data_IF_008647130305
#
_entry.id   IF_008647130305
#
_cell.length_a   1.000
_cell.length_b   1.000
_cell.length_c   1.000
_cell.angle_alpha   90.00
_cell.angle_beta   90.00
_cell.angle_gamma   90.00
#
_symmetry.space_group_name_H-M   'P 1'
#
loop_
_entity.id
_entity.type
_entity.pdbx_description
1 polymer ?
#
# COMPACT_ATOMS: atom_id res chain seq x y z
N UNK A 1 17.57 -12.41 14.67
CA UNK A 1 17.27 -13.64 13.92
C UNK A 1 16.01 -14.08 14.38
N UNK A 2 15.31 -13.79 15.78
CA UNK A 2 13.64 -13.68 16.10
C UNK A 2 12.77 -13.02 14.90
N UNK A 3 12.82 -11.82 14.69
CA UNK A 3 12.33 -10.88 13.26
C UNK A 3 12.24 -11.84 12.27
N UNK A 4 13.47 -12.28 11.93
CA UNK A 4 13.47 -13.16 10.16
C UNK A 4 12.48 -14.80 10.50
N UNK A 5 12.84 -15.00 11.41
CA UNK A 5 12.00 -16.20 12.09
C UNK A 5 10.36 -16.10 11.56
N UNK A 6 9.73 -14.83 12.16
CA UNK A 6 8.91 -14.76 11.90
C UNK A 6 8.41 -13.88 10.92
N UNK A 7 9.19 -13.74 10.18
CA UNK A 7 8.51 -13.43 8.57
C UNK A 7 8.59 -14.46 7.10
N UNK A 8 9.55 -15.52 7.84
CA UNK A 8 9.71 -16.75 6.88
C UNK A 8 8.15 -17.31 6.23
N UNK A 9 7.24 -17.71 7.00
CA UNK A 9 5.77 -18.13 6.55
C UNK A 9 5.19 -17.11 5.62
N UNK A 10 5.58 -15.73 5.72
CA UNK A 10 5.00 -14.52 4.78
C UNK A 10 5.50 -15.14 3.42
N UNK A 11 7.03 -14.95 3.57
CA UNK A 11 7.84 -15.21 2.36
C UNK A 11 7.60 -16.88 1.38
N UNK A 12 7.08 -17.58 2.66
CA UNK A 12 6.71 -19.13 2.03
C UNK A 12 5.52 -19.12 1.16
N UNK A 13 4.38 -18.32 2.15
CA UNK A 13 3.44 -18.15 0.96
C UNK A 13 3.30 -17.24 -0.17
N UNK A 14 4.25 -16.41 -0.07
CA UNK A 14 4.80 -15.59 -1.52
C UNK A 14 5.56 -16.57 -2.61
N UNK A 15 6.48 -17.33 -2.07
CA UNK A 15 7.03 -18.44 -2.66
C UNK A 15 6.22 -19.41 -3.10
N UNK A 16 5.17 -20.29 -2.34
CA UNK A 16 4.20 -20.83 -2.62
C UNK A 16 2.66 -20.07 -4.09
N UNK A 17 2.77 -18.95 -3.59
CA UNK A 17 1.80 -18.43 -4.92
C UNK A 17 2.86 -18.22 -6.06
N UNK A 18 3.52 -18.08 -6.30
CA UNK A 18 4.66 -18.56 -7.55
C UNK A 18 4.94 -19.55 -8.02
N UNK A 19 4.66 -20.37 -7.07
CA UNK A 19 5.09 -21.72 -8.01
C UNK A 19 3.40 -22.25 -8.26
N UNK A 20 2.26 -21.78 -7.56
CA UNK A 20 0.80 -22.27 -8.11
C UNK A 20 0.82 -21.67 -9.43
N UNK A 21 1.22 -20.78 -9.79
CA UNK A 21 0.88 -19.71 -10.81
C UNK A 21 1.66 -20.26 -12.02
N UNK A 22 3.09 -20.94 -11.92
CA UNK A 22 3.84 -21.10 -12.38
C UNK A 22 3.77 -22.67 -13.15
N UNK A 23 3.07 -23.57 -11.98
CA UNK A 23 2.87 -25.17 -12.30
C UNK A 23 1.74 -25.62 -12.39
N UNK A 24 0.44 -25.16 -11.31
CA UNK A 24 -0.67 -25.27 -11.47
C UNK A 24 -1.40 -25.14 -12.76
N UNK A 25 -1.19 -24.64 -13.70
CA UNK A 25 -2.42 -23.68 -15.44
C UNK A 25 -3.31 -23.49 -14.83
N UNK A 26 -3.58 -22.51 -13.63
CA UNK A 26 -4.32 -21.73 -13.21
C UNK A 26 -4.87 -20.64 -14.22
N UNK A 27 -5.91 -20.86 -14.89
CA UNK A 27 -6.09 -20.02 -16.57
C UNK A 27 -5.86 -18.49 -15.89
N UNK A 28 -5.79 -17.98 -17.17
CA UNK A 28 -5.30 -16.55 -17.33
C UNK A 28 -6.36 -15.71 -16.10
N UNK A 29 -7.86 -15.46 -16.37
CA UNK A 29 -8.60 -14.68 -15.63
C UNK A 29 -8.54 -15.33 -13.96
N UNK A 30 -8.03 -16.47 -13.59
CA UNK A 30 -7.75 -16.81 -11.74
C UNK A 30 -7.00 -15.67 -11.12
N UNK A 31 -5.98 -15.35 -11.24
CA UNK A 31 -5.50 -14.40 -10.81
C UNK A 31 -5.82 -13.01 -10.97
N UNK A 32 -6.11 -12.32 -11.37
CA UNK A 32 -7.03 -10.72 -12.00
C UNK A 32 -8.37 -11.09 -10.80
N UNK A 33 -8.94 -12.23 -10.92
CA UNK A 33 -10.35 -12.79 -10.24
C UNK A 33 -9.77 -12.93 -8.61
N UNK A 34 -8.95 -13.23 -8.49
CA UNK A 34 -8.79 -13.28 -6.63
C UNK A 34 -7.88 -12.17 -6.46
N UNK A 35 -7.22 -11.22 -7.12
CA UNK A 35 -6.76 -9.65 -6.84
C UNK A 35 -7.67 -9.21 -6.48
N UNK A 36 -9.03 -9.27 -7.28
CA UNK A 36 -10.50 -8.26 -7.17
C UNK A 36 -11.07 -8.54 -5.92
N UNK A 37 -10.87 -10.13 -5.53
CA UNK A 37 -11.59 -10.52 -4.66
C UNK A 37 -10.97 -9.93 -2.97
N UNK A 38 -9.61 -9.83 -3.25
CA UNK A 38 -8.74 -9.47 -2.02
C UNK A 38 -8.79 -7.85 -1.99
N UNK A 39 -9.36 -6.98 -2.99
CA UNK A 39 -8.85 -5.69 -2.91
C UNK A 39 -10.27 -5.24 -2.66
N UNK A 40 -11.06 -5.63 -3.35
CA UNK A 40 -12.39 -5.33 -3.17
C UNK A 40 -13.55 -5.79 -2.04
N UNK A 41 -13.10 -6.91 -1.23
CA UNK A 41 -14.03 -7.95 -0.65
C UNK A 41 -13.33 -7.93 0.62
N UNK A 42 -12.11 -8.63 0.47
CA UNK A 42 -11.31 -9.01 2.22
C UNK A 42 -10.31 -8.20 2.75
N UNK A 43 -10.00 -7.19 2.26
CA UNK A 43 -8.53 -5.91 2.46
C UNK A 43 -9.72 -5.08 3.08
N UNK A 44 -10.43 -4.69 2.80
CA UNK A 44 -12.22 -3.81 3.11
C UNK A 44 -12.56 -4.44 4.57
N UNK A 45 -12.73 -5.24 4.42
CA UNK A 45 -13.57 -6.08 5.70
C UNK A 45 -12.33 -6.37 6.57
N UNK A 46 -10.87 -6.70 6.43
CA UNK A 46 -10.22 -6.45 7.54
C UNK A 46 -9.92 -5.24 7.87
N UNK A 47 -9.37 -4.11 6.99
CA UNK A 47 -9.41 -2.53 7.82
C UNK A 47 -10.78 -2.67 8.65
N UNK A 48 -11.83 -2.90 8.24
CA UNK A 48 -13.07 -2.41 9.34
C UNK A 48 -13.25 -3.44 10.62
N UNK A 49 -13.19 -4.41 10.42
CA UNK A 49 -12.67 -5.40 11.42
C UNK A 49 -11.95 -4.90 12.36
N UNK A 50 -10.46 -4.52 11.98
CA UNK A 50 -9.36 -3.94 12.73
C UNK A 50 -9.65 -2.66 13.31
N UNK A 51 -10.20 -1.75 12.85
CA UNK A 51 -10.60 -0.67 12.58
C UNK A 51 -11.65 -0.12 14.00
N UNK A 52 -12.70 -0.79 14.00
CA UNK A 52 -13.62 -1.60 14.71
C UNK A 52 -13.92 -1.91 16.46
N UNK A 53 -12.93 -2.68 16.03
CA UNK A 53 -12.35 -3.20 17.46
C UNK A 53 -11.22 -2.65 17.87
N UNK A 54 -10.73 -1.40 17.61
CA UNK A 54 -9.85 -0.77 18.03
C UNK A 54 -9.83 -0.06 19.22
N UNK A 55 -9.21 0.39 20.31
CA UNK A 55 -9.10 1.88 20.40
C UNK A 55 -8.14 2.63 20.10
N UNK A 56 -8.28 3.43 19.32
CA UNK A 56 -7.30 4.03 19.11
C UNK A 56 -6.99 5.28 19.32
N UNK A 57 -5.93 5.17 19.98
CA UNK A 57 -5.03 6.48 20.91
C UNK A 57 -4.84 7.78 19.34
N UNK A 58 -5.52 8.60 19.34
CA UNK A 58 -5.44 9.80 18.51
C UNK A 58 -4.20 10.22 18.86
N UNK A 59 -4.01 10.56 20.00
CA UNK A 59 -2.82 11.22 20.30
C UNK A 59 -1.07 10.25 20.11
N UNK A 60 -1.60 9.10 19.86
CA UNK A 60 -0.43 8.45 19.78
C UNK A 60 -0.12 8.26 18.40
N UNK A 61 -1.28 8.12 17.76
CA UNK A 61 -1.24 8.38 15.87
C UNK A 61 -0.49 9.46 15.18
N UNK A 62 -0.98 10.74 16.17
CA UNK A 62 -0.18 11.56 15.27
C UNK A 62 1.69 11.77 15.09
N UNK A 63 2.43 11.84 15.91
CA UNK A 63 3.93 11.28 15.85
C UNK A 63 3.94 10.40 14.57
N UNK A 64 3.52 8.78 14.76
CA UNK A 64 3.16 7.83 13.52
C UNK A 64 2.59 8.43 12.25
N UNK A 65 1.62 9.08 12.50
CA UNK A 65 1.29 9.62 11.15
C UNK A 65 2.19 10.62 10.38
N UNK A 66 2.91 11.75 10.83
CA UNK A 66 4.02 12.59 11.06
C UNK A 66 5.09 12.27 10.24
N UNK A 67 5.93 10.83 10.66
CA UNK A 67 7.03 10.09 10.74
C UNK A 67 6.66 9.38 9.07
N UNK A 68 5.31 8.88 9.02
CA UNK A 68 4.89 8.24 7.56
C UNK A 68 5.02 9.43 6.79
N UNK A 69 4.21 10.87 6.80
CA UNK A 69 4.10 11.74 5.62
C UNK A 69 5.64 12.15 5.61
N UNK A 70 7.10 12.51 6.71
CA UNK A 70 7.99 12.78 6.18
C UNK A 70 8.63 11.67 5.51
N UNK A 71 8.27 10.45 5.82
CA UNK A 71 9.47 9.47 5.10
C UNK A 71 8.78 9.44 3.31
N UNK A 72 7.28 9.55 3.12
CA UNK A 72 6.70 9.41 1.74
C UNK A 72 7.13 10.80 1.20
N UNK A 73 7.06 12.10 1.81
CA UNK A 73 7.86 13.39 1.17
C UNK A 73 9.25 13.06 1.06
N UNK A 74 10.19 12.48 1.61
CA UNK A 74 11.31 12.60 1.55
C UNK A 74 11.86 11.89 0.41
N UNK A 75 11.04 10.30 0.24
CA UNK A 75 11.00 9.55 -0.96
C UNK A 75 10.52 10.14 -1.71
N UNK A 76 9.48 10.87 -2.37
CA UNK A 76 9.19 11.68 -3.26
C UNK A 76 10.41 12.65 -3.74
N UNK A 77 10.94 14.01 -2.75
CA UNK A 77 11.75 14.80 -2.60
C UNK A 77 12.84 13.64 -4.00
N UNK A 78 13.39 12.73 -2.85
CA UNK A 78 14.31 11.76 -3.92
C UNK A 78 14.79 11.28 -5.20
N UNK A 79 13.18 10.98 -5.42
CA UNK A 79 12.62 10.38 -6.81
C UNK A 79 12.59 11.60 -7.64
N UNK A 80 12.25 12.90 -6.77
CA UNK A 80 12.29 13.99 -8.09
C UNK A 80 13.72 14.42 -8.61
N UNK A 81 14.37 14.76 -7.34
CA UNK A 81 15.76 15.02 -7.23
C UNK A 81 16.86 14.03 -8.46
N UNK A 82 16.48 12.82 -8.24
CA UNK A 82 17.15 12.18 -9.51
C UNK A 82 16.53 11.57 -10.84
N UNK A 83 15.31 11.97 -10.77
CA UNK A 83 14.67 12.06 -12.61
C UNK A 83 16.02 12.23 -13.55
N UNK A 84 16.71 13.43 -13.32
CA UNK A 84 18.06 14.03 -14.04
C UNK A 84 18.94 12.83 -14.90
N UNK A 85 18.92 12.09 -13.58
CA UNK A 85 19.80 10.51 -13.70
C UNK A 85 19.45 9.61 -14.52
N UNK A 86 17.94 9.19 -14.53
CA UNK A 86 17.09 8.33 -14.83
C UNK A 86 17.33 8.44 -16.87
N UNK A 87 17.02 9.37 -17.06
CA UNK A 87 16.52 9.36 -18.81
C UNK A 87 15.48 8.98 -18.61
N UNK A 88 14.50 9.48 -18.30
CA UNK A 88 13.54 8.82 -18.54
C UNK A 88 12.06 9.53 -18.96
N UNK A 89 11.47 9.33 -20.13
CA UNK A 89 9.91 10.47 -20.58
C UNK A 89 9.29 10.36 -18.69
N UNK A 90 8.23 11.91 -19.48
CA UNK A 90 7.66 11.88 -18.10
C UNK A 90 6.76 10.82 -17.31
N UNK A 91 5.90 10.14 -17.98
CA UNK A 91 5.01 9.29 -17.52
C UNK A 91 5.43 8.17 -17.41
N UNK A 92 6.96 7.10 -18.02
CA UNK A 92 7.59 6.43 -17.43
C UNK A 92 8.24 7.25 -16.23
N UNK A 93 8.27 8.42 -15.94
CA UNK A 93 9.21 8.77 -15.08
C UNK A 93 7.80 8.80 -13.56
N UNK A 94 6.92 9.36 -13.94
CA UNK A 94 5.70 8.98 -13.19
C UNK A 94 4.69 8.37 -12.78
N UNK A 95 5.29 6.79 -13.58
CA UNK A 95 5.16 5.34 -13.16
C UNK A 95 6.29 4.99 -12.11
N UNK A 96 7.15 5.35 -12.08
CA UNK A 96 8.65 4.25 -11.71
C UNK A 96 8.89 5.40 -10.01
N UNK A 97 8.79 6.55 -10.28
CA UNK A 97 8.69 7.29 -9.09
C UNK A 97 7.89 6.48 -8.02
N UNK A 98 6.79 6.38 -8.08
CA UNK A 98 5.88 5.91 -7.05
C UNK A 98 6.39 4.60 -6.47
N UNK A 99 6.75 3.83 -6.74
CA UNK A 99 7.85 3.03 -6.18
C UNK A 99 8.83 3.57 -4.66
N UNK A 100 9.26 4.74 -4.94
CA UNK A 100 10.45 5.60 -4.22
C UNK A 100 9.18 6.20 -2.61
N UNK A 101 7.70 6.50 -2.88
CA UNK A 101 7.25 7.00 -1.91
C UNK A 101 6.13 5.97 -1.42
N UNK A 102 5.28 5.47 -2.15
CA UNK A 102 4.48 3.94 -1.66
C UNK A 102 4.95 3.10 -1.11
N UNK A 103 4.87 3.20 -0.29
CA UNK A 103 4.80 1.44 0.65
C UNK A 103 3.53 0.27 0.22
N UNK A 104 4.35 -0.79 0.44
CA UNK A 104 3.33 -2.43 0.44
C UNK A 104 2.20 -2.14 1.66
N UNK A 105 0.95 -1.78 1.96
CA UNK A 105 0.36 -2.30 2.72
C UNK A 105 -0.10 -3.63 3.28
N UNK A 106 0.20 -4.30 2.18
CA UNK A 106 -0.61 -6.01 2.28
C UNK A 106 1.14 -6.35 3.37
N UNK A 107 2.14 -5.95 3.40
CA UNK A 107 2.92 -6.46 3.79
C UNK A 107 3.00 -5.27 5.21
N UNK A 108 2.81 -4.11 5.28
CA UNK A 108 2.75 -3.51 6.34
C UNK A 108 2.03 -3.98 7.54
N UNK A 109 0.72 -4.67 7.34
CA UNK A 109 -0.10 -4.92 8.11
C UNK A 109 0.54 -6.20 8.62
N UNK A 110 0.78 -7.02 7.42
CA UNK A 110 1.14 -8.90 7.86
C UNK A 110 2.50 -8.39 9.18
N UNK A 111 2.96 -7.60 8.72
CA UNK A 111 4.45 -6.97 10.04
C UNK A 111 3.75 -6.52 11.10
N UNK A 112 3.33 -5.70 10.91
CA UNK A 112 2.23 -4.92 12.48
C UNK A 112 1.44 -5.87 13.24
N UNK A 113 1.13 -6.58 12.49
CA UNK A 113 -0.05 -8.13 13.21
C UNK A 113 0.54 -8.93 13.95
N UNK A 114 2.28 -9.41 13.45
CA UNK A 114 2.68 -10.27 13.50
C UNK A 114 3.56 -9.70 14.82
N UNK A 115 3.90 -8.40 14.95
CA UNK A 115 4.98 -7.20 16.13
C UNK A 115 4.33 -7.13 17.23
N UNK A 116 2.44 -6.20 16.80
CA UNK A 116 1.64 -5.88 17.64
C UNK A 116 0.60 -6.52 17.89
N UNK A 117 -0.01 -7.79 16.77
CA UNK A 117 -1.21 -8.39 17.52
C UNK A 117 -2.47 -7.63 16.55
N UNK A 118 -3.37 -7.64 17.07
CA UNK A 118 -4.53 -6.88 16.61
C UNK A 118 -4.56 -5.55 17.09
N UNK A 119 -3.56 -4.47 17.78
CA UNK A 119 -3.49 -3.02 18.03
C UNK A 119 -2.92 -2.47 16.75
N UNK A 120 -1.79 -3.70 16.28
CA UNK A 120 -0.91 -2.79 15.22
C UNK A 120 -1.42 -2.98 14.13
N UNK A 121 -2.16 -4.04 13.69
CA UNK A 121 -3.33 -4.36 12.61
C UNK A 121 -4.15 -2.95 12.40
N UNK A 122 -4.69 -2.68 13.43
CA UNK A 122 -5.78 -1.35 13.57
C UNK A 122 -4.56 0.03 13.01
N UNK A 123 -3.07 0.07 13.83
CA UNK A 123 -2.81 1.49 13.69
C UNK A 123 -2.03 1.63 11.97
N UNK A 124 -1.69 0.07 11.51
CA UNK A 124 -1.54 0.25 10.10
C UNK A 124 -1.96 0.58 9.56
N UNK A 125 -3.52 -0.20 9.66
CA UNK A 125 -4.88 -0.14 8.90
C UNK A 125 -5.56 1.79 8.65
N UNK A 126 -5.35 2.49 9.77
CA UNK A 126 -5.38 3.74 10.40
C UNK A 126 -4.45 4.72 9.30
N UNK A 127 -2.97 4.18 9.73
CA UNK A 127 -2.45 4.49 9.10
C UNK A 127 -2.00 5.01 7.08
N UNK A 128 -2.44 3.87 7.18
CA UNK A 128 -3.19 3.20 5.15
C UNK A 128 -3.88 4.24 5.16
N UNK A 129 -5.11 4.19 5.65
CA UNK A 129 -6.26 5.10 5.58
C UNK A 129 -5.91 6.39 5.28
N UNK A 130 -5.00 7.21 6.25
CA UNK A 130 -4.40 8.53 6.21
C UNK A 130 -3.54 8.72 5.35
N UNK A 131 -2.75 7.82 5.35
CA UNK A 131 -1.47 8.24 3.96
C UNK A 131 -1.76 7.74 2.22
N UNK A 132 -2.79 7.06 2.27
CA UNK A 132 -3.11 6.35 0.87
C UNK A 132 -3.49 7.86 0.04
N UNK A 133 -4.58 8.85 0.58
CA UNK A 133 -5.02 9.82 -0.15
C UNK A 133 -3.67 10.64 -0.77
N UNK A 134 -2.68 10.72 -0.03
CA UNK A 134 -1.49 11.60 -0.16
C UNK A 134 -0.91 11.15 -0.89
N UNK A 135 -0.71 9.73 -1.00
CA UNK A 135 0.23 8.92 -1.98
C UNK A 135 0.03 8.62 -3.51
N UNK A 136 -1.79 9.01 -3.44
CA UNK A 136 -2.69 9.31 -4.66
C UNK A 136 -2.46 10.63 -5.33
N UNK A 137 -2.73 11.61 -4.39
CA UNK A 137 -2.73 12.53 -5.06
C UNK A 137 -1.26 13.01 -5.76
N UNK A 138 -0.08 12.45 -4.95
CA UNK A 138 1.55 12.40 -5.61
C UNK A 138 1.29 12.25 -6.78
N UNK A 139 0.76 10.62 -6.86
CA UNK A 139 0.59 9.76 -8.56
C UNK A 139 -0.13 10.60 -9.36
N UNK A 140 -1.24 10.96 -8.98
CA UNK A 140 -2.05 11.93 -10.00
C UNK A 140 -1.75 13.05 -10.45
N UNK A 141 -1.05 13.94 -9.73
CA UNK A 141 -0.16 15.28 -9.93
C UNK A 141 0.81 15.08 -11.21
N UNK A 142 1.15 14.00 -10.49
CA UNK A 142 2.26 13.38 -11.96
C UNK A 142 1.41 13.01 -13.00
N UNK A 143 1.00 11.99 -13.07
CA UNK A 143 0.37 11.53 -14.13
C UNK A 143 -0.70 12.79 -14.78
N UNK A 144 -1.23 12.98 -14.30
CA UNK A 144 -2.23 14.55 -14.73
C UNK A 144 -1.72 15.81 -15.73
N UNK A 145 -0.36 16.05 -15.15
CA UNK A 145 0.22 17.17 -16.03
C UNK A 145 0.46 16.76 -17.68
N UNK A 146 0.29 15.42 -17.94
CA UNK A 146 0.61 14.21 -18.79
C UNK A 146 -1.06 14.47 -19.89
N UNK A 147 -2.02 14.61 -19.41
CA UNK A 147 -3.48 14.46 -19.78
C UNK A 147 -3.97 13.21 -19.85
N UNK A 148 -4.28 12.70 -18.10
CA UNK A 148 -5.27 11.53 -17.88
C UNK A 148 -5.38 12.07 -16.58
N UNK A 149 -6.51 12.21 -16.60
CA UNK A 149 -6.84 13.13 -15.13
C UNK A 149 -8.50 13.07 -14.46
N UNK A 150 -9.13 12.02 -13.76
CA UNK A 150 -10.22 12.51 -13.32
C UNK A 150 -9.84 12.16 -11.67
N UNK A 151 -8.67 13.17 -10.59
CA UNK A 151 -8.41 12.75 -9.47
C UNK A 151 -9.64 11.90 -8.60
N UNK A 152 -10.81 13.09 -8.39
CA UNK A 152 -11.22 13.27 -7.72
C UNK A 152 -12.34 11.58 -7.73
N UNK A 153 -12.82 11.16 -9.22
CA UNK A 153 -13.60 10.00 -9.45
C UNK A 153 -12.23 9.20 -8.57
N UNK A 154 -11.23 8.95 -8.89
CA UNK A 154 -10.16 7.47 -8.50
C UNK A 154 -10.62 7.51 -6.69
N UNK A 155 -9.69 8.87 -6.61
CA UNK A 155 -10.16 8.89 -4.41
C UNK A 155 -11.62 8.39 -4.21
N UNK A 156 -12.70 8.77 -4.52
CA UNK A 156 -14.00 8.21 -4.12
C UNK A 156 -14.64 6.90 -4.52
N UNK A 157 -13.61 6.18 -5.37
CA UNK A 157 -13.83 4.79 -5.81
C UNK A 157 -12.62 3.98 -5.54
N UNK A 158 -11.88 4.59 -4.29
CA UNK A 158 -10.99 3.79 -3.58
C UNK A 158 -11.28 2.62 -2.73
N UNK A 159 -11.77 1.26 -2.74
CA UNK A 159 -12.25 0.87 -1.39
C UNK A 159 -11.33 1.11 -0.36
N UNK A 160 -10.32 1.17 -0.17
CA UNK A 160 -9.66 1.51 0.77
C UNK A 160 -10.14 2.71 1.58
N UNK A 161 -9.40 3.55 0.79
CA UNK A 161 -10.41 4.97 1.21
C UNK A 161 -12.06 5.25 2.07
N UNK A 162 -12.78 4.29 1.42
CA UNK A 162 -14.27 4.11 2.07
C UNK A 162 -14.17 3.37 3.13
N UNK A 163 -13.07 1.96 3.10
CA UNK A 163 -13.58 1.24 4.86
C UNK A 163 -12.82 2.18 5.44
N UNK A 164 -11.47 2.98 5.38
CA UNK A 164 -10.83 3.59 6.60
C UNK A 164 -11.66 4.97 6.94
#
# INVERSE_FOLDING_TARGET
MQSFLLLLPDFALIALGVLLRRFFGLGDGFWPGVERLVYFVFFPALLFNALARASLDLVAMGPLLAVGLLCMAAGLLLALAGRPLLGLDAMGFASRAQCAYRFNTYIGIAVAGKFAGAPGVAMMGALCGAMVPFANMAAVSMLARHGQGRLLQELLRNPLIVAT
#
